data_IF_823366111961
#
_entry.id   IF_823366111961
#
_cell.length_a   1.000
_cell.length_b   1.000
_cell.length_c   1.000
_cell.angle_alpha   90.00
_cell.angle_beta   90.00
_cell.angle_gamma   90.00
#
_symmetry.space_group_name_H-M   'P 1'
#
loop_
_entity.id
_entity.type
_entity.pdbx_description
1 polymer ?
#
# COMPACT_ATOMS: atom_id res chain seq x y z
N UNK A 1 5.25 10.99 -12.48
CA UNK A 1 5.80 10.21 -11.55
C UNK A 1 5.94 8.72 -11.52
N UNK A 2 6.70 7.96 -11.56
CA UNK A 2 6.76 6.50 -11.13
C UNK A 2 5.34 5.82 -10.11
N UNK A 3 4.84 4.63 -11.28
CA UNK A 3 4.08 3.44 -10.41
C UNK A 3 5.06 3.41 -8.91
N UNK A 4 4.14 3.63 -8.09
CA UNK A 4 4.64 2.91 -6.50
C UNK A 4 4.85 1.60 -6.38
N UNK A 5 5.92 1.26 -5.75
CA UNK A 5 5.89 -0.10 -5.45
C UNK A 5 5.70 -0.27 -4.18
N UNK A 6 5.78 -1.86 -4.18
CA UNK A 6 5.28 -2.48 -2.98
C UNK A 6 6.19 -1.79 -1.45
N UNK A 7 7.66 -1.47 -2.25
CA UNK A 7 8.70 -1.45 -0.87
C UNK A 7 8.44 -0.06 -0.59
N UNK A 8 7.88 0.67 -1.66
CA UNK A 8 7.55 2.47 -1.56
C UNK A 8 6.41 2.10 -0.39
N UNK A 9 5.67 1.47 -1.30
CA UNK A 9 4.32 1.37 -0.02
C UNK A 9 4.05 1.25 1.54
N UNK A 10 5.20 0.03 1.69
CA UNK A 10 5.52 -0.30 3.14
C UNK A 10 6.60 0.68 3.47
N UNK A 11 7.39 0.96 2.90
CA UNK A 11 8.17 2.14 3.23
C UNK A 11 7.56 3.44 4.40
N UNK A 12 6.98 3.60 3.71
CA UNK A 12 5.94 5.28 4.14
C UNK A 12 4.97 4.65 5.13
N UNK A 13 4.35 3.66 5.11
CA UNK A 13 3.52 3.09 5.61
C UNK A 13 3.83 2.89 7.22
N UNK A 14 5.56 2.10 7.38
CA UNK A 14 6.05 2.12 8.53
C UNK A 14 6.39 2.61 9.19
N UNK A 15 6.44 3.93 8.68
CA UNK A 15 6.65 5.70 9.43
C UNK A 15 5.47 6.21 10.06
N UNK A 16 4.67 5.71 9.01
CA UNK A 16 3.42 6.13 10.16
C UNK A 16 3.03 5.97 11.21
N UNK A 17 2.38 6.99 12.43
CA UNK A 17 2.55 7.25 13.69
C UNK A 17 0.93 7.28 13.88
N UNK A 18 -0.28 6.92 13.28
CA UNK A 18 -1.50 6.61 13.41
C UNK A 18 -2.09 6.64 14.85
N UNK A 19 -2.97 7.52 15.07
CA UNK A 19 -3.69 7.03 16.58
C UNK A 19 -4.59 5.88 16.67
N UNK A 20 -3.99 4.64 15.96
CA UNK A 20 -4.57 3.18 16.76
C UNK A 20 -5.05 3.02 17.42
N UNK A 21 -5.83 3.14 18.06
CA UNK A 21 -5.91 1.71 19.57
C UNK A 21 -6.70 0.40 19.11
N UNK A 22 -6.23 -0.08 19.65
CA UNK A 22 -7.41 -1.50 19.45
C UNK A 22 -6.59 -2.25 20.73
N UNK A 23 -7.73 -3.02 21.81
CA UNK A 23 -7.91 -3.62 22.78
C UNK A 23 -7.18 -2.49 23.92
N UNK A 24 -7.31 -1.34 23.84
CA UNK A 24 -6.61 -0.61 25.28
C UNK A 24 -4.83 0.01 24.92
N UNK A 25 -4.99 -1.01 23.78
CA UNK A 25 -3.42 -0.71 23.60
C UNK A 25 -2.97 0.05 21.97
N UNK A 26 -2.13 0.69 22.32
CA UNK A 26 -1.65 1.85 20.92
C UNK A 26 -0.77 1.03 20.06
N UNK A 27 -1.36 0.63 18.53
CA UNK A 27 -0.65 0.21 17.94
C UNK A 27 0.66 0.98 17.12
N UNK A 28 1.76 0.95 17.59
CA UNK A 28 2.67 1.71 17.57
C UNK A 28 3.49 1.49 15.73
N UNK A 29 3.22 0.40 15.30
CA UNK A 29 3.68 -0.19 14.01
C UNK A 29 2.83 -0.97 13.16
N UNK A 30 1.65 -0.06 12.29
CA UNK A 30 0.31 -0.88 11.63
C UNK A 30 0.91 -1.71 10.90
N UNK A 31 2.64 -1.84 10.24
CA UNK A 31 2.57 -3.13 9.22
C UNK A 31 3.26 -4.23 9.95
N UNK A 32 3.41 -4.53 11.28
CA UNK A 32 3.79 -5.70 12.21
C UNK A 32 2.69 -6.13 12.72
N UNK A 33 1.77 -5.24 13.67
CA UNK A 33 1.02 -5.36 14.48
C UNK A 33 0.11 -6.64 14.15
N UNK A 34 -0.61 -7.38 14.43
CA UNK A 34 -1.39 -8.91 14.40
C UNK A 34 -2.74 -8.07 13.70
N UNK A 35 -3.34 -7.23 14.19
CA UNK A 35 -4.65 -6.97 14.13
C UNK A 35 -4.77 -5.64 12.59
N UNK A 36 -3.43 -5.88 12.05
CA UNK A 36 -3.11 -4.60 10.93
C UNK A 36 -2.71 -4.77 9.87
N UNK A 37 -1.44 -5.66 9.96
CA UNK A 37 0.05 -6.36 9.05
C UNK A 37 -1.11 -7.24 8.10
N UNK A 38 -1.98 -8.00 8.05
CA UNK A 38 -2.74 -8.56 7.30
C UNK A 38 -3.63 -7.33 6.37
N UNK A 39 -4.08 -6.34 6.68
CA UNK A 39 -4.97 -5.41 5.75
C UNK A 39 -3.37 -4.86 4.89
N UNK A 40 -2.67 -4.53 5.97
CA UNK A 40 -1.31 -3.77 5.22
C UNK A 40 -1.07 -4.64 3.87
N UNK A 41 -0.56 -5.77 4.61
CA UNK A 41 -0.10 -7.14 3.48
C UNK A 41 -1.09 -6.78 2.16
N UNK A 42 -2.62 -6.90 2.28
CA UNK A 42 -3.44 -6.81 1.07
C UNK A 42 -3.50 -6.04 0.20
N UNK A 43 -3.35 -4.73 0.61
CA UNK A 43 -3.12 -3.34 -0.35
C UNK A 43 -1.58 -3.32 -0.92
N UNK A 44 -0.85 -3.82 -0.46
CA UNK A 44 0.71 -4.05 -0.54
C UNK A 44 0.52 -4.86 -2.15
N UNK A 45 -0.12 -5.89 -1.69
CA UNK A 45 -0.19 -6.86 -3.34
C UNK A 45 -0.82 -6.11 -4.41
N UNK A 46 -1.67 -5.07 -4.05
CA UNK A 46 -2.11 -4.67 -5.59
C UNK A 46 -0.85 -3.42 -6.09
N UNK A 47 -0.46 -3.15 -5.14
CA UNK A 47 1.78 -2.90 -5.95
C UNK A 47 2.10 -3.61 -7.14
N UNK A 48 2.06 -5.05 -6.33
CA UNK A 48 2.66 -6.10 -7.07
C UNK A 48 2.05 -6.00 -8.37
N UNK A 49 0.32 -6.17 -8.25
CA UNK A 49 -0.53 -6.23 -9.39
C UNK A 49 -0.13 -5.37 -10.44
N UNK A 50 -0.01 -4.28 -10.00
CA UNK A 50 0.13 -3.23 -10.80
C UNK A 50 1.66 -2.81 -11.97
N UNK A 51 2.15 -4.17 -11.22
CA UNK A 51 3.25 -4.62 -12.31
C UNK A 51 3.80 -5.72 -12.76
N UNK A 52 2.62 -6.33 -12.50
CA UNK A 52 2.34 -7.74 -12.86
C UNK A 52 1.96 -7.54 -14.44
N UNK A 53 2.55 -8.65 -15.59
CA UNK A 53 2.22 -8.40 -16.86
C UNK A 53 1.16 -8.34 -17.21
N UNK A 54 0.54 -9.36 -16.43
CA UNK A 54 -0.83 -9.92 -17.05
C UNK A 54 -2.01 -9.10 -16.12
N UNK A 55 -1.78 -8.37 -14.65
CA UNK A 55 -2.93 -8.47 -14.06
C UNK A 55 -2.46 -6.65 -14.57
N UNK A 56 -1.01 -6.18 -14.86
CA UNK A 56 -1.29 -4.56 -15.00
C UNK A 56 -2.68 -4.03 -15.40
N UNK A 57 -3.13 -4.08 -16.66
CA UNK A 57 -4.13 -4.02 -17.10
C UNK A 57 -5.46 -3.74 -16.61
N UNK A 58 -5.77 -4.09 -15.38
CA UNK A 58 -6.58 -4.55 -14.57
C UNK A 58 -6.38 -3.32 -13.40
N UNK A 59 -5.34 -3.27 -13.37
CA UNK A 59 -4.98 -2.79 -12.04
C UNK A 59 -4.04 -1.40 -12.10
N UNK A 60 -4.00 -0.98 -13.48
CA UNK A 60 -3.32 0.32 -13.82
C UNK A 60 -4.51 1.15 -15.02
N UNK A 61 -4.55 2.38 -15.14
CA UNK A 61 -4.95 3.25 -16.22
C UNK A 61 -3.77 4.35 -16.77
N UNK A 62 -4.45 5.05 -17.56
CA UNK A 62 -3.65 6.53 -17.44
C UNK A 62 -4.50 7.55 -17.21
N UNK A 63 -4.02 8.75 -16.36
CA UNK A 63 -4.65 9.59 -15.41
C UNK A 63 -4.84 10.53 -16.72
N UNK A 64 -6.37 10.86 -17.02
CA UNK A 64 -6.37 11.96 -18.21
C UNK A 64 -6.51 13.54 -18.03
N UNK A 65 -5.40 13.75 -16.60
CA UNK A 65 -5.13 15.40 -16.03
C UNK A 65 -4.00 14.69 -16.92
N UNK A 66 -2.69 14.12 -16.40
CA UNK A 66 -1.51 14.27 -16.50
C UNK A 66 -0.96 13.49 -17.31
N UNK A 67 -1.68 12.13 -18.27
CA UNK A 67 -1.17 11.42 -19.31
C UNK A 67 -0.90 10.40 -18.14
N UNK A 68 -0.05 10.18 -17.58
CA UNK A 68 1.00 9.54 -16.77
C UNK A 68 -0.15 8.39 -15.80
N UNK A 69 0.66 7.25 -16.27
CA UNK A 69 0.10 5.70 -15.67
C UNK A 69 -0.03 6.09 -14.28
N UNK A 70 -1.39 5.45 -13.58
CA UNK A 70 -1.73 5.58 -12.54
C UNK A 70 -2.34 4.33 -11.79
#
# INVERSE_FOLDING_TARGET
>A
MVLKTRDDYLKVISKMRPNIYKFGELIKDVTTHPATKRVVESHALNYDASHDQVLEKIYTTNSSLTGEKI
#
